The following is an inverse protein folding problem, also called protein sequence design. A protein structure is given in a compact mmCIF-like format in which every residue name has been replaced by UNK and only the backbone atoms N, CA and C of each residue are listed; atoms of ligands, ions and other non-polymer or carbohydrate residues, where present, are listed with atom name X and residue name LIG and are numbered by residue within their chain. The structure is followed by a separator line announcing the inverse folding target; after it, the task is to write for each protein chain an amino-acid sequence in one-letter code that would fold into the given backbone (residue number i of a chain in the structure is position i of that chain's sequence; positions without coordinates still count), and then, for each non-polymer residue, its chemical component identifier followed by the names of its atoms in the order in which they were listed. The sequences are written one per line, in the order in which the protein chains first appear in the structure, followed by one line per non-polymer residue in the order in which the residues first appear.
data_IF_269483699651
#
_entry.id   IF_269483699651
#
_cell.length_a   1.000
_cell.length_b   1.000
_cell.length_c   1.000
_cell.angle_alpha   90.00
_cell.angle_beta   90.00
_cell.angle_gamma   90.00
#
_symmetry.space_group_name_H-M   'P 1'
#
loop_
_entity.id
_entity.type
_entity.pdbx_description
1 polymer ?
#
# COMPACT_ATOMS: atom_id res chain seq x y z
N UNK A 1 -4.38 2.34 -27.64
CA UNK A 1 -4.47 1.44 -26.36
C UNK A 1 -3.78 1.40 -24.93
N UNK A 2 -4.76 2.54 -23.99
CA UNK A 2 -4.35 3.04 -22.70
C UNK A 2 -3.88 1.85 -21.46
N UNK A 3 -2.09 2.74 -21.70
CA UNK A 3 -1.60 2.04 -20.13
C UNK A 3 -2.24 2.29 -19.17
N UNK A 4 -2.37 1.42 -18.82
CA UNK A 4 -2.98 1.18 -16.81
C UNK A 4 -2.54 2.39 -16.25
N UNK A 5 -2.96 2.85 -15.13
CA UNK A 5 -1.50 4.27 -14.84
C UNK A 5 -0.71 3.44 -13.67
N UNK A 6 0.26 3.31 -13.78
CA UNK A 6 0.96 2.98 -12.74
C UNK A 6 0.89 3.66 -11.26
N UNK A 7 0.90 2.64 -10.50
CA UNK A 7 0.00 3.99 -9.27
C UNK A 7 1.01 5.04 -9.08
N UNK A 8 0.98 6.04 -8.63
CA UNK A 8 1.63 7.18 -8.25
C UNK A 8 2.05 7.41 -7.00
N UNK A 9 3.75 6.55 -7.27
CA UNK A 9 4.58 6.64 -6.21
C UNK A 9 5.09 8.02 -5.92
N UNK A 10 4.54 8.65 -6.61
CA UNK A 10 5.32 10.41 -6.90
C UNK A 10 5.25 11.35 -5.62
N UNK A 11 4.34 10.39 -4.65
CA UNK A 11 4.42 11.17 -3.79
C UNK A 11 4.61 11.07 -2.18
N UNK A 12 5.64 9.52 -2.60
CA UNK A 12 6.09 9.23 -0.89
C UNK A 12 7.04 10.28 -0.71
N UNK A 13 6.77 10.29 1.00
CA UNK A 13 7.90 10.98 1.75
C UNK A 13 9.27 10.13 1.49
N UNK A 14 10.18 11.14 1.29
CA UNK A 14 11.88 11.24 0.58
C UNK A 14 12.34 10.13 1.75
N UNK A 15 13.12 9.07 1.80
CA UNK A 15 13.27 8.23 2.31
C UNK A 15 12.65 6.38 2.67
N UNK A 16 11.19 6.80 2.03
CA UNK A 16 10.71 5.15 2.00
C UNK A 16 10.60 4.65 0.92
N UNK A 17 11.11 4.95 -0.22
CA UNK A 17 11.34 4.12 -1.18
C UNK A 17 12.21 3.10 -1.29
N UNK A 18 13.37 3.45 -0.58
CA UNK A 18 15.13 2.82 -0.35
C UNK A 18 14.10 1.48 0.55
N UNK A 19 13.42 1.34 1.36
CA UNK A 19 12.78 0.01 2.62
C UNK A 19 11.91 -0.63 1.57
N UNK A 20 11.52 0.15 0.47
CA UNK A 20 10.65 -1.20 -0.76
C UNK A 20 10.92 -2.16 -1.53
N UNK A 21 10.94 -3.51 -1.28
CA UNK A 21 11.22 -4.32 -1.64
C UNK A 21 10.12 -5.28 -2.34
N UNK A 22 10.70 -5.57 -3.66
CA UNK A 22 9.70 -6.00 -4.81
C UNK A 22 9.18 -7.15 -4.15
N UNK A 23 9.56 -8.09 -3.00
CA UNK A 23 9.28 -9.34 -2.52
C UNK A 23 7.44 -8.78 -1.96
N UNK A 24 6.94 -7.71 -1.82
CA UNK A 24 6.49 -7.01 -0.75
C UNK A 24 5.26 -5.97 -2.13
N UNK A 25 3.98 -6.35 -1.78
CA UNK A 25 3.26 -5.29 -2.45
C UNK A 25 3.08 -4.25 -1.11
N UNK A 26 3.18 -2.48 -1.61
CA UNK A 26 3.39 -1.74 -0.82
C UNK A 26 2.01 -0.87 -1.18
N UNK A 27 1.04 -0.10 0.20
CA UNK A 27 -0.06 0.70 -0.06
C UNK A 27 0.34 1.60 0.99
N UNK A 28 0.70 3.00 -0.24
CA UNK A 28 0.88 4.06 0.66
C UNK A 28 -0.76 5.02 1.08
N UNK A 29 -0.57 5.74 2.49
CA UNK A 29 -1.93 5.94 2.54
C UNK A 29 -1.63 7.59 3.24
N UNK A 30 -2.56 8.32 3.08
CA UNK A 30 -2.32 9.92 3.41
C UNK A 30 -3.59 9.84 4.67
N UNK A 31 -3.58 10.13 5.70
CA UNK A 31 -4.80 10.04 6.56
C UNK A 31 -5.01 11.84 7.00
N UNK A 32 -6.12 12.22 6.71
CA UNK A 32 -6.15 13.70 7.05
C UNK A 32 -6.17 13.67 8.50
N UNK A 33 -5.99 15.16 9.34
CA UNK A 33 -6.10 15.39 10.11
C UNK A 33 -7.33 15.24 11.17
N UNK A 34 -8.39 15.33 10.36
CA UNK A 34 -10.20 15.00 10.64
C UNK A 34 -9.76 13.64 11.62
N UNK A 35 -9.55 12.82 10.94
CA UNK A 35 -8.99 11.31 11.26
C UNK A 35 -8.29 11.16 12.90
N UNK A 36 -9.22 10.75 13.82
CA UNK A 36 -8.73 10.80 14.77
C UNK A 36 -7.66 9.55 15.09
N UNK A 37 -6.49 9.86 16.25
CA UNK A 37 -5.63 8.54 16.46
C UNK A 37 -6.38 7.47 16.68
N UNK A 38 -7.32 6.79 17.35
CA UNK A 38 -8.60 5.68 17.71
C UNK A 38 -8.78 5.09 16.40
N UNK A 39 -9.67 6.29 15.66
CA UNK A 39 -10.21 5.67 14.36
C UNK A 39 -9.06 5.21 13.43
N UNK A 40 -8.07 5.42 13.21
CA UNK A 40 -7.13 5.26 12.51
C UNK A 40 -6.09 3.85 13.10
N UNK A 41 -6.54 3.43 13.82
CA UNK A 41 -5.50 2.61 14.74
C UNK A 41 -6.84 1.28 14.41
N UNK A 42 -7.86 1.89 14.61
CA UNK A 42 -9.08 0.56 14.59
C UNK A 42 -8.91 0.25 12.83
N UNK A 43 -9.48 1.43 11.86
CA UNK A 43 -8.97 1.03 10.28
C UNK A 43 -7.66 -0.02 10.02
N UNK A 44 -6.56 0.34 10.66
CA UNK A 44 -5.47 -0.03 10.65
C UNK A 44 -5.50 -1.57 10.60
N UNK A 45 -5.40 -2.04 11.79
CA UNK A 45 -6.41 -3.29 12.61
C UNK A 45 -6.80 -4.26 11.87
N UNK A 46 -8.09 -3.59 11.12
CA UNK A 46 -9.01 -4.35 10.59
C UNK A 46 -8.31 -4.28 8.69
N UNK A 47 -7.41 -3.88 8.19
CA UNK A 47 -6.79 -4.35 7.10
C UNK A 47 -5.89 -5.04 7.58
N UNK A 48 -5.25 -5.16 8.52
CA UNK A 48 -4.00 -5.88 8.77
C UNK A 48 -4.58 -7.52 9.05
N UNK A 49 -5.84 -7.42 9.81
CA UNK A 49 -6.58 -8.94 10.65
C UNK A 49 -7.08 -9.39 9.13
N UNK A 50 -7.89 -8.93 8.10
CA UNK A 50 -8.65 -9.45 7.12
C UNK A 50 -8.09 -9.23 6.22
N UNK A 51 -6.89 -7.90 5.52
CA UNK A 51 -6.38 -8.12 3.92
C UNK A 51 -4.96 -8.69 4.19
N UNK A 52 -3.93 -8.74 5.50
CA UNK A 52 -2.75 -9.38 5.28
C UNK A 52 -1.80 -8.01 5.15
N UNK A 53 -2.41 -6.70 5.52
CA UNK A 53 -1.31 -5.47 5.54
C UNK A 53 -0.19 -5.14 6.99
N UNK A 54 0.59 -5.27 6.45
CA UNK A 54 1.40 -4.95 7.96
C UNK A 54 1.88 -3.50 8.02
N UNK A 55 1.37 -2.60 9.37
CA UNK A 55 2.03 -1.62 9.34
C UNK A 55 3.43 -1.19 8.97
N UNK A 56 4.14 -0.77 8.38
CA UNK A 56 5.74 -0.47 8.61
C UNK A 56 6.33 0.60 8.80
N UNK A 57 5.27 1.75 8.65
CA UNK A 57 5.80 3.42 8.73
C UNK A 57 4.24 4.23 9.22
N UNK A 58 5.21 5.19 10.05
CA UNK A 58 4.22 6.05 9.96
C UNK A 58 5.10 7.36 9.93
N UNK A 59 4.21 8.13 9.68
CA UNK A 59 4.95 10.27 9.80
C UNK A 59 3.65 10.84 10.16
N UNK A 60 3.66 11.85 10.96
CA UNK A 60 3.21 12.79 11.18
C UNK A 60 3.29 14.30 10.95
N UNK A 61 2.61 14.84 10.17
CA UNK A 61 3.18 16.29 9.81
C UNK A 61 2.36 17.37 11.00
N UNK A 62 2.69 18.39 10.65
CA UNK A 62 2.68 19.87 11.33
C UNK A 62 1.02 20.08 11.17
N UNK A 63 0.41 19.65 10.25
CA UNK A 63 -1.21 19.76 9.71
C UNK A 63 -1.97 19.28 10.32
N UNK A 64 -1.59 18.04 11.02
CA UNK A 64 -1.53 17.18 11.40
C UNK A 64 -2.43 15.86 10.63
N UNK A 65 -2.15 15.89 9.66
CA UNK A 65 -2.25 14.88 8.22
C UNK A 65 -0.90 13.63 8.63
N UNK A 66 -1.23 12.70 8.39
CA UNK A 66 -0.79 11.20 8.72
C UNK A 66 -0.23 11.16 7.20
N UNK A 67 1.16 10.20 7.08
CA UNK A 67 1.32 9.33 6.39
C UNK A 67 1.71 7.97 6.79
N UNK A 68 1.15 7.04 5.73
CA UNK A 68 1.29 5.19 6.61
C UNK A 68 1.93 4.91 5.64
N UNK A 69 2.66 4.13 5.63
CA UNK A 69 3.47 2.98 4.66
C UNK A 69 2.48 1.56 5.25
N UNK A 70 2.05 0.38 4.46
CA UNK A 70 1.38 -0.85 4.07
C UNK A 70 2.66 -1.51 3.70
N UNK A 71 2.56 -2.70 4.11
CA UNK A 71 3.25 -3.64 3.21
C UNK A 71 2.27 -4.81 3.32
N UNK A 72 2.35 -5.77 2.41
CA UNK A 72 2.25 -7.46 2.34
C UNK A 72 3.03 -8.49 1.54
N UNK A 73 2.95 -9.60 2.18
CA UNK A 73 4.02 -10.18 1.37
C UNK A 73 3.29 -10.49 -0.28
N UNK A 74 4.03 -10.47 -0.87
CA UNK A 74 2.84 -11.34 -2.54
C UNK A 74 2.88 -12.57 -2.56
N UNK A 75 1.83 -13.34 -2.61
CA UNK A 75 1.73 -15.23 -2.71
C UNK A 75 2.56 -14.89 -4.18
N UNK A 76 3.10 -16.00 -4.39
CA UNK A 76 3.69 -16.63 -5.77
C UNK A 76 2.52 -16.87 -6.22
N UNK A 77 1.50 -17.35 -6.23
CA UNK A 77 0.28 -18.08 -6.57
C UNK A 77 -0.58 -16.90 -7.51
N UNK A 78 -0.92 -15.68 -6.95
CA UNK A 78 -1.62 -14.44 -7.66
C UNK A 78 -0.70 -13.93 -8.33
N UNK A 79 0.30 -13.88 -8.55
CA UNK A 79 1.27 -13.53 -9.38
C UNK A 79 1.49 -14.25 -10.60
N UNK A 80 1.26 -15.56 -10.53
CA UNK A 80 1.22 -16.27 -12.10
C UNK A 80 -0.52 -16.10 -12.10
N UNK A 81 -1.15 -16.15 -11.69
CA UNK A 81 -2.90 -16.19 -12.42
C UNK A 81 -2.75 -14.79 -13.34
N UNK A 82 -2.26 -13.49 -12.61
CA UNK A 82 -3.19 -12.57 -13.69
C UNK A 82 -2.16 -12.28 -14.38
N UNK A 83 -0.87 -12.76 -14.57
CA UNK A 83 0.20 -13.38 -15.97
C UNK A 83 -0.82 -14.60 -16.63
N UNK A 84 -1.59 -15.34 -16.61
CA UNK A 84 -2.23 -16.40 -17.33
C UNK A 84 -3.46 -15.86 -17.76
N UNK A 85 -4.41 -14.95 -17.24
CA UNK A 85 -5.41 -14.63 -17.66
C UNK A 85 -5.28 -13.47 -19.16
N UNK A 86 -4.04 -13.28 -19.68
CA UNK A 86 -3.54 -12.39 -20.50
C UNK A 86 -3.49 -12.83 -21.81
N UNK A 87 -3.59 -14.23 -21.61
CA UNK A 87 -3.37 -15.17 -23.06
C UNK A 87 -4.51 -15.28 -23.55
N UNK A 88 -4.76 -14.69 -24.61
CA UNK A 88 -5.88 -15.38 -26.15
C UNK A 88 -5.21 -16.45 -26.59
N UNK A 89 -6.01 -17.80 -26.22
CA UNK A 89 -6.05 -19.11 -26.82
C UNK A 89 -6.19 -18.61 -28.21
N UNK A 90 -5.55 -19.33 -29.01
CA UNK A 90 -5.49 -19.30 -30.57
C UNK A 90 -6.12 -20.51 -31.26
#
# INVERSE_FOLDING_TARGET
MTSRPTARWTRLPAGWDAEMSDEYEWAPLRLPPEVTRVSASTRLSIEAEYRGWELTRVRLYTDGSRRVLLRRKKSRLADSDISRRDQPEL
#
